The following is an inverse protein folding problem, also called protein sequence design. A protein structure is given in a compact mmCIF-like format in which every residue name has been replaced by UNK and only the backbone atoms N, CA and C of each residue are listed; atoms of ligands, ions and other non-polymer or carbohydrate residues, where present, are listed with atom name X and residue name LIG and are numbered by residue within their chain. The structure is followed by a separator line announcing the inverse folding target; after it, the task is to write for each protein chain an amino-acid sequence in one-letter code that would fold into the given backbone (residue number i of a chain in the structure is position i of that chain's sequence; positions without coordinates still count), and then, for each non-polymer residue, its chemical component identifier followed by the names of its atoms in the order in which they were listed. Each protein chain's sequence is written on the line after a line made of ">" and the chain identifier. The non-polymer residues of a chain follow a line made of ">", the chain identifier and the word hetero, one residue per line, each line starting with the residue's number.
data_IF_538837124051
#
_entry.id   IF_538837124051
#
_cell.length_a   1.000
_cell.length_b   1.000
_cell.length_c   1.000
_cell.angle_alpha   90.00
_cell.angle_beta   90.00
_cell.angle_gamma   90.00
#
_symmetry.space_group_name_H-M   'P 1'
#
loop_
_entity.id
_entity.type
_entity.pdbx_description
1 polymer ?
#
# COMPACT_ATOMS: atom_id res chain seq x y z
N UNK A 1 -4.32 4.17 10.87
CA UNK A 1 -2.90 4.30 10.31
C UNK A 1 -3.25 5.82 9.39
N UNK A 2 -2.67 7.17 10.17
CA UNK A 2 -3.12 8.67 9.21
C UNK A 2 -3.08 8.21 7.31
N UNK A 3 -1.60 7.66 7.14
CA UNK A 3 -1.14 7.96 5.73
C UNK A 3 -2.37 7.31 4.55
N UNK A 4 -3.00 5.61 5.60
CA UNK A 4 -3.79 5.24 4.91
C UNK A 4 -5.28 5.58 4.63
N UNK A 5 -5.07 6.73 5.89
CA UNK A 5 -6.80 7.39 5.75
C UNK A 5 -7.02 8.59 4.75
N UNK A 6 -5.58 9.18 4.69
CA UNK A 6 -5.19 10.34 4.05
C UNK A 6 -4.66 10.50 2.28
N UNK A 7 -4.65 8.85 2.17
CA UNK A 7 -4.24 8.59 0.53
C UNK A 7 -5.16 6.80 0.55
N UNK A 8 -6.10 6.87 0.65
CA UNK A 8 -6.72 5.42 0.20
C UNK A 8 -6.49 4.25 -0.83
N UNK A 9 -5.89 5.76 -2.06
CA UNK A 9 -5.79 4.95 -3.07
C UNK A 9 -4.31 3.96 -2.94
N UNK A 10 -3.86 4.08 -2.42
CA UNK A 10 -2.16 3.60 -1.41
C UNK A 10 -2.74 2.44 -0.70
N UNK A 11 -1.65 0.92 -1.28
CA UNK A 11 -1.44 -0.05 -0.92
C UNK A 11 -0.38 0.58 0.35
N UNK A 12 -0.25 0.24 1.67
CA UNK A 12 0.61 0.41 2.93
C UNK A 12 1.20 -0.76 3.43
N UNK A 13 2.01 -1.17 3.29
CA UNK A 13 2.76 -2.41 3.59
C UNK A 13 3.81 -1.74 4.95
N UNK A 14 4.03 -1.99 6.05
CA UNK A 14 4.83 -2.14 7.11
C UNK A 14 6.23 -3.13 6.77
N UNK A 15 7.21 -3.39 6.59
CA UNK A 15 8.56 -3.93 6.55
C UNK A 15 9.18 -4.34 7.90
N UNK A 16 9.21 -5.07 9.05
CA UNK A 16 9.92 -5.22 10.10
C UNK A 16 10.62 -6.12 10.18
N UNK A 17 11.90 -5.88 10.69
CA UNK A 17 12.96 -6.60 10.84
C UNK A 17 13.21 -6.11 12.15
N UNK A 18 14.31 -6.75 13.11
CA UNK A 18 14.51 -7.30 14.55
C UNK A 18 16.08 -6.12 14.05
N UNK A 19 16.07 -5.27 14.74
CA UNK A 19 17.26 -4.18 15.37
C UNK A 19 18.41 -4.53 15.94
N UNK A 20 18.39 -5.66 16.91
CA UNK A 20 19.54 -6.42 16.80
C UNK A 20 20.31 -6.96 15.75
N UNK A 21 19.56 -7.24 14.30
CA UNK A 21 20.42 -8.20 13.59
C UNK A 21 21.40 -6.94 13.11
N UNK A 22 21.39 -5.18 13.23
CA UNK A 22 22.19 -4.56 12.82
C UNK A 22 23.54 -4.73 13.85
N UNK A 23 23.27 -5.14 15.10
CA UNK A 23 24.37 -5.27 16.29
C UNK A 23 24.75 -7.00 15.85
N UNK A 24 23.93 -7.35 14.69
CA UNK A 24 24.73 -8.87 14.22
C UNK A 24 25.47 -8.58 12.84
N UNK A 25 25.37 -7.65 12.41
CA UNK A 25 26.15 -7.19 11.06
C UNK A 25 27.16 -6.62 11.27
N UNK A 26 27.15 -5.89 12.63
CA UNK A 26 28.33 -5.61 13.29
C UNK A 26 29.29 -7.16 13.41
N UNK A 27 28.49 -7.91 14.24
CA UNK A 27 29.46 -9.38 14.30
C UNK A 27 29.52 -10.57 13.08
N UNK A 28 29.21 -10.40 12.12
CA UNK A 28 28.93 -11.03 10.93
C UNK A 28 27.81 -12.05 10.94
N UNK A 29 26.76 -11.76 11.84
CA UNK A 29 25.81 -13.28 11.56
C UNK A 29 24.66 -13.30 11.12
N UNK A 30 24.24 -11.85 10.37
CA UNK A 30 23.39 -12.22 8.96
C UNK A 30 23.97 -11.05 8.35
N UNK A 31 24.37 -10.85 6.68
CA UNK A 31 24.44 -9.66 5.88
C UNK A 31 23.44 -9.00 5.40
N UNK A 32 23.57 -7.75 4.93
CA UNK A 32 22.65 -6.99 4.77
C UNK A 32 22.33 -7.27 3.26
N UNK A 33 22.89 -8.30 2.20
CA UNK A 33 22.48 -8.93 1.13
C UNK A 33 21.38 -10.12 1.49
N UNK A 34 21.80 -10.83 2.24
CA UNK A 34 21.51 -11.88 2.96
C UNK A 34 19.18 -11.56 3.02
N UNK A 35 19.43 -10.19 4.12
CA UNK A 35 18.47 -9.61 4.40
C UNK A 35 17.43 -8.99 3.27
N UNK A 36 18.40 -8.22 2.16
CA UNK A 36 17.62 -8.15 1.06
C UNK A 36 16.76 -9.12 0.39
N UNK A 37 17.83 -10.36 0.08
CA UNK A 37 17.16 -11.28 -0.42
C UNK A 37 15.73 -12.08 0.02
N UNK A 38 15.78 -12.25 1.54
CA UNK A 38 14.69 -12.19 2.30
C UNK A 38 13.59 -11.66 2.55
N UNK A 39 13.76 -10.13 1.97
CA UNK A 39 12.85 -9.41 2.15
C UNK A 39 12.03 -9.27 0.88
N UNK A 40 13.23 -9.28 -0.53
CA UNK A 40 12.24 -9.65 -1.75
C UNK A 40 11.99 -10.51 -1.86
N UNK A 41 11.83 -12.18 -1.52
CA UNK A 41 11.26 -12.98 -1.30
C UNK A 41 10.38 -13.01 -0.89
N UNK A 42 9.68 -12.68 0.63
CA UNK A 42 8.42 -11.75 1.32
C UNK A 42 8.11 -10.73 0.47
N UNK A 43 8.46 -10.04 0.12
CA UNK A 43 7.67 -9.06 -0.75
C UNK A 43 6.72 -10.10 -2.04
N UNK A 44 7.39 -10.19 -3.04
CA UNK A 44 6.89 -11.11 -3.98
C UNK A 44 6.01 -12.22 -3.21
N UNK A 45 6.39 -12.97 -2.36
CA UNK A 45 5.01 -13.62 -1.85
C UNK A 45 3.52 -13.28 -1.67
N UNK A 46 3.29 -11.90 -1.19
CA UNK A 46 2.33 -10.45 -1.40
C UNK A 46 2.04 -10.20 -2.47
N UNK A 47 2.62 -10.17 -3.71
CA UNK A 47 2.46 -9.66 -4.90
C UNK A 47 2.95 -8.78 -5.10
N UNK A 48 3.78 -7.92 -4.30
CA UNK A 48 4.41 -7.23 -4.34
C UNK A 48 5.12 -6.54 -5.43
N UNK A 49 5.24 -5.54 -6.56
CA UNK A 49 5.88 -5.49 -7.64
C UNK A 49 5.09 -5.50 -9.07
N UNK A 50 3.38 -5.76 -8.54
CA UNK A 50 2.90 -5.45 -9.76
C UNK A 50 2.11 -4.03 -10.12
N UNK A 51 2.64 -2.84 -9.13
CA UNK A 51 2.03 -1.94 -9.04
C UNK A 51 3.22 -1.43 -8.40
N UNK A 52 2.77 0.13 -9.00
CA UNK A 52 4.08 1.15 -8.80
C UNK A 52 4.39 1.33 -7.03
N UNK A 53 5.72 1.51 -6.62
CA UNK A 53 5.98 0.99 -5.08
C UNK A 53 6.88 2.67 -5.49
N UNK A 54 6.96 2.90 -4.17
CA UNK A 54 7.51 3.88 -3.38
C UNK A 54 7.97 3.49 -1.96
N UNK A 55 9.17 3.68 -1.75
CA UNK A 55 9.70 2.87 -0.74
C UNK A 55 10.36 3.80 0.56
N UNK A 56 9.71 4.15 1.52
CA UNK A 56 9.90 4.90 2.88
C UNK A 56 11.29 4.08 3.83
N UNK A 57 12.30 4.29 3.71
CA UNK A 57 13.40 4.07 4.77
C UNK A 57 13.82 4.59 5.76
N UNK A 58 13.58 4.71 7.15
CA UNK A 58 14.21 5.22 8.39
C UNK A 58 15.50 4.50 8.42
N UNK A 59 16.60 5.65 8.77
CA UNK A 59 18.17 5.18 9.38
C UNK A 59 18.46 3.97 8.50
N UNK A 60 19.09 2.87 9.05
CA UNK A 60 19.78 1.84 7.87
C UNK A 60 18.24 1.19 7.36
N UNK A 61 17.26 1.14 7.52
CA UNK A 61 16.12 0.64 6.36
C UNK A 61 16.26 1.64 5.15
N UNK A 62 17.21 2.38 4.95
CA UNK A 62 17.19 2.94 3.56
C UNK A 62 18.55 2.46 3.30
N UNK A 63 19.21 1.93 3.35
CA UNK A 63 20.38 0.71 3.18
C UNK A 63 19.89 -0.16 2.95
N UNK A 64 18.67 -0.89 3.20
CA UNK A 64 18.38 -2.21 3.45
C UNK A 64 17.64 -1.72 1.97
N UNK A 65 16.79 -1.02 1.92
CA UNK A 65 15.70 -0.46 0.25
C UNK A 65 17.30 -0.04 -0.57
N UNK A 66 18.57 0.31 -0.73
CA UNK A 66 19.41 0.12 -1.67
C UNK A 66 19.95 -0.80 -2.03
N UNK A 67 20.30 -1.89 -0.67
CA UNK A 67 20.83 -3.23 -1.09
C UNK A 67 19.73 -4.09 -1.81
N UNK A 68 18.32 -3.67 -1.63
CA UNK A 68 17.12 -4.99 -2.41
C UNK A 68 16.57 -4.49 -3.84
N UNK A 69 17.23 -2.92 -4.10
CA UNK A 69 17.11 -2.67 -5.52
C UNK A 69 18.43 -3.09 -6.26
N UNK A 70 19.78 -2.92 -5.39
CA UNK A 70 20.91 -3.53 -5.93
C UNK A 70 20.61 -5.06 -6.51
N UNK A 71 20.06 -6.05 -5.69
CA UNK A 71 19.69 -7.19 -5.55
C UNK A 71 19.02 -8.01 -6.28
N UNK A 72 17.82 -7.15 -6.47
CA UNK A 72 17.00 -7.63 -7.59
C UNK A 72 16.46 -7.63 -8.70
N UNK A 73 17.75 -5.83 -9.07
CA UNK A 73 18.17 -5.86 -10.73
C UNK A 73 19.26 -6.94 -11.45
N UNK A 74 20.13 -7.49 -10.33
CA UNK A 74 21.04 -8.03 -10.23
C UNK A 74 20.86 -9.99 -10.45
N UNK A 75 19.50 -9.93 -10.28
CA UNK A 75 19.13 -11.19 -9.96
C UNK A 75 18.24 -11.70 -11.39
N UNK A 76 18.49 -13.22 -11.37
CA UNK A 76 17.65 -13.74 -12.80
C UNK A 76 16.12 -13.76 -12.29
N UNK A 77 15.62 -13.70 -10.80
CA UNK A 77 14.14 -13.91 -10.39
C UNK A 77 13.94 -13.03 -10.63
N UNK A 78 12.29 -13.14 -12.23
CA UNK A 78 11.45 -12.27 -12.46
C UNK A 78 10.67 -11.59 -11.45
N UNK A 79 10.40 -11.93 -10.54
CA UNK A 79 9.68 -11.09 -9.32
C UNK A 79 9.93 -10.01 -8.21
N UNK A 80 11.67 -10.37 -8.64
CA UNK A 80 12.27 -9.51 -7.75
C UNK A 80 13.11 -8.76 -8.76
N UNK A 81 13.09 -8.91 -9.88
CA UNK A 81 13.53 -7.89 -11.34
C UNK A 81 12.24 -6.66 -11.06
N UNK A 82 10.78 -7.35 -10.70
CA UNK A 82 9.50 -6.74 -11.27
C UNK A 82 9.55 -5.35 -9.88
N UNK A 83 9.70 -6.18 -8.69
CA UNK A 83 9.91 -4.96 -7.71
C UNK A 83 10.48 -3.71 -7.80
N UNK A 84 11.87 -3.56 -8.52
CA UNK A 84 12.71 -3.04 -9.07
C UNK A 84 12.19 -1.93 -10.08
N UNK A 85 11.90 -2.93 -10.80
CA UNK A 85 11.00 -1.81 -12.40
C UNK A 85 10.30 -0.99 -11.65
N UNK A 86 9.40 -1.90 -11.15
CA UNK A 86 8.07 -0.71 -10.27
C UNK A 86 8.29 0.10 -9.70
N UNK A 87 9.93 0.24 -8.69
CA UNK A 87 10.08 1.07 -7.67
C UNK A 87 9.52 2.81 -8.39
N UNK A 88 9.03 3.56 -8.10
CA UNK A 88 8.74 5.39 -8.47
C UNK A 88 9.53 6.11 -7.92
N UNK A 89 9.24 5.85 -6.49
CA UNK A 89 10.55 6.70 -5.71
C UNK A 89 10.79 6.05 -4.59
N UNK A 90 11.91 6.53 -3.63
CA UNK A 90 12.55 6.47 -2.27
C UNK A 90 12.57 7.25 -1.44
N UNK A 91 11.78 7.59 -0.93
CA UNK A 91 11.80 8.09 0.53
C UNK A 91 13.26 8.28 1.81
N UNK A 92 14.21 8.65 2.16
CA UNK A 92 15.22 8.60 2.68
C UNK A 92 14.47 9.59 4.41
N UNK A 93 14.62 9.07 5.09
CA UNK A 93 14.29 9.17 6.49
C UNK A 93 15.53 8.99 7.40
N UNK A 94 16.45 10.21 7.97
CA UNK A 94 17.56 10.23 8.36
C UNK A 94 18.55 9.21 8.15
N UNK A 95 18.52 8.46 6.82
CA UNK A 95 19.48 7.75 6.12
C UNK A 95 20.84 7.98 5.91
N UNK A 96 21.98 7.40 6.54
CA UNK A 96 23.25 7.29 6.23
C UNK A 96 23.73 7.30 4.88
N UNK A 97 24.19 8.20 4.08
CA UNK A 97 24.54 7.69 2.79
C UNK A 97 26.23 7.60 2.80
N UNK A 98 26.63 8.21 3.71
CA UNK A 98 28.51 7.92 4.23
C UNK A 98 28.55 7.44 5.43
N UNK A 99 29.93 6.39 5.20
CA UNK A 99 29.99 6.01 6.82
C UNK A 99 30.55 6.85 7.49
N UNK A 100 30.56 8.16 8.02
CA UNK A 100 30.60 8.96 9.21
C UNK A 100 29.51 8.86 9.74
N UNK A 101 28.90 8.59 10.03
CA UNK A 101 27.20 8.83 10.59
C UNK A 101 26.85 7.06 11.04
N UNK A 102 27.50 6.32 10.19
CA UNK A 102 26.82 4.68 10.78
C UNK A 102 27.30 4.16 12.27
N UNK A 103 28.50 4.64 12.78
CA UNK A 103 29.25 4.41 14.22
C UNK A 103 28.06 4.91 14.93
N UNK A 104 27.63 6.05 14.69
CA UNK A 104 26.64 7.01 15.42
C UNK A 104 25.21 6.30 16.06
N UNK A 105 25.19 5.57 14.52
CA UNK A 105 23.91 4.76 14.76
C UNK A 105 23.68 3.69 15.23
N UNK A 106 25.03 3.15 15.33
CA UNK A 106 25.08 1.65 15.71
C UNK A 106 25.76 2.17 17.12
N UNK A 107 25.94 3.11 17.59
CA UNK A 107 26.36 3.86 19.44
C UNK A 107 24.81 3.92 19.66
N UNK A 108 23.35 3.88 19.17
CA UNK A 108 22.39 4.45 19.49
C UNK A 108 21.39 3.41 19.35
N UNK A 109 21.98 2.26 18.87
CA UNK A 109 21.63 0.97 18.66
C UNK A 109 21.80 -0.01 19.67
N UNK A 110 22.75 0.36 20.43
CA UNK A 110 23.72 -0.36 20.81
C UNK A 110 23.75 -0.40 22.06
N UNK A 111 22.35 0.07 22.91
CA UNK A 111 21.88 -0.09 24.33
C UNK A 111 22.21 -1.09 25.29
N UNK A 112 23.41 -1.33 25.42
CA UNK A 112 23.85 -2.18 26.53
C UNK A 112 24.79 -3.24 25.94
N UNK A 113 25.53 -2.68 24.71
CA UNK A 113 26.35 -3.67 24.20
C UNK A 113 28.00 -3.15 24.28
N UNK A 114 28.96 -3.09 25.36
CA UNK A 114 30.11 -2.72 25.36
C UNK A 114 30.80 -2.75 24.30
N UNK A 115 31.41 -1.28 23.60
CA UNK A 115 31.82 -0.91 22.48
C UNK A 115 33.33 -1.57 21.86
N UNK A 116 33.65 -2.56 21.53
CA UNK A 116 35.06 -3.10 20.96
C UNK A 116 34.95 -3.53 19.65
N UNK A 117 33.39 -2.89 18.99
CA UNK A 117 33.56 -3.16 17.94
C UNK A 117 33.26 -1.87 16.78
N UNK A 118 32.95 -0.57 17.37
CA UNK A 118 32.40 0.59 16.60
C UNK A 118 34.19 1.14 15.61
N UNK A 119 35.03 0.62 16.13
CA UNK A 119 36.22 0.98 15.28
C UNK A 119 36.26 -0.14 13.69
N UNK A 120 35.80 -1.15 14.11
CA UNK A 120 36.00 -1.79 12.75
C UNK A 120 34.88 -1.31 11.82
N UNK A 121 33.94 -0.49 12.32
CA UNK A 121 33.04 -0.26 11.35
C UNK A 121 33.13 0.80 10.52
N UNK A 122 34.23 1.59 10.88
CA UNK A 122 34.75 2.59 10.39
C UNK A 122 35.85 2.41 9.17
N UNK A 123 36.18 1.46 9.59
CA UNK A 123 37.13 0.81 7.80
C UNK A 123 36.60 -0.08 7.21
N UNK A 124 34.70 -0.89 7.33
CA UNK A 124 33.79 -1.49 6.21
C UNK A 124 33.07 0.47 5.34
N UNK A 125 33.95 1.67 5.54
CA UNK A 125 33.59 2.38 4.61
C UNK A 125 33.51 2.31 2.92
N UNK A 126 33.95 1.38 2.70
CA UNK A 126 33.85 0.76 1.23
C UNK A 126 32.84 0.47 0.91
N UNK A 127 32.29 -0.57 1.19
CA UNK A 127 30.80 -1.63 0.80
C UNK A 127 29.70 -0.45 0.98
N UNK A 128 29.66 0.47 2.07
CA UNK A 128 28.52 1.60 1.81
C UNK A 128 28.47 3.17 0.76
N UNK A 129 29.94 2.87 0.14
CA UNK A 129 30.54 3.55 -0.75
C UNK A 129 30.36 2.92 -2.19
N UNK A 130 30.37 1.63 -2.25
CA UNK A 130 29.51 1.00 -3.21
C UNK A 130 28.54 0.78 -3.28
N UNK A 131 27.57 0.84 -2.28
CA UNK A 131 26.48 0.06 -2.16
C UNK A 131 25.52 1.88 -2.77
N UNK A 132 26.45 2.88 -2.61
CA UNK A 132 25.41 4.51 -2.67
C UNK A 132 25.92 4.79 -4.03
N UNK A 133 27.55 4.19 -4.69
CA UNK A 133 27.22 4.20 -6.09
C UNK A 133 26.14 3.74 -6.82
N UNK A 134 26.27 2.36 -6.61
CA UNK A 134 25.61 1.25 -6.99
C UNK A 134 23.57 1.69 -7.24
N UNK A 135 24.06 2.36 -6.43
CA UNK A 135 22.36 3.03 -5.62
C UNK A 135 22.60 4.33 -7.08
N UNK A 136 23.23 4.96 -7.40
CA UNK A 136 22.99 6.46 -8.36
C UNK A 136 23.40 5.75 -9.83
N UNK A 137 24.01 5.02 -9.57
CA UNK A 137 24.24 4.51 -11.35
C UNK A 137 23.17 3.48 -11.64
N UNK A 138 21.87 3.39 -10.67
CA UNK A 138 20.41 3.01 -11.07
C UNK A 138 19.80 3.91 -11.45
N UNK A 139 19.79 5.14 -9.81
CA UNK A 139 18.92 6.10 -10.46
C UNK A 139 19.30 6.98 -11.93
N UNK A 140 20.49 6.81 -12.68
CA UNK A 140 20.74 7.37 -14.05
C UNK A 140 20.08 6.55 -15.13
N UNK A 141 20.22 5.40 -14.65
CA UNK A 141 19.44 4.68 -15.71
C UNK A 141 17.75 4.26 -15.61
N UNK A 142 17.86 4.43 -14.64
CA UNK A 142 15.93 4.49 -14.67
C UNK A 142 15.34 5.50 -13.62
N UNK A 143 15.00 6.39 -13.95
CA UNK A 143 14.19 7.76 -13.32
C UNK A 143 13.11 7.20 -12.31
N UNK A 144 13.98 8.01 -11.47
CA UNK A 144 13.02 7.53 -9.73
C UNK A 144 12.82 9.09 -8.86
N UNK A 145 12.23 9.13 -8.52
CA UNK A 145 12.30 10.42 -7.76
C UNK A 145 12.92 9.89 -6.20
N UNK A 146 13.72 10.74 -5.73
CA UNK A 146 14.47 10.17 -4.64
C UNK A 146 14.69 11.95 -3.16
N UNK A 147 13.79 11.72 -2.25
CA UNK A 147 13.84 12.37 -1.48
C UNK A 147 15.31 12.04 0.14
N UNK A 148 15.26 12.62 0.16
CA UNK A 148 16.37 12.88 1.60
C UNK A 148 16.02 13.80 2.47
N UNK A 149 15.36 13.07 3.77
CA UNK A 149 15.11 14.15 5.09
C UNK A 149 15.81 14.03 6.33
N UNK A 150 16.83 14.67 7.12
CA UNK A 150 17.89 14.66 7.87
C UNK A 150 17.31 15.53 9.27
N UNK A 151 17.42 15.15 10.24
CA UNK A 151 17.03 15.45 11.78
C UNK A 151 18.24 16.39 12.00
N UNK A 152 17.50 17.56 12.85
CA UNK A 152 18.33 18.70 13.43
C UNK A 152 18.42 18.86 14.49
N UNK A 153 17.79 17.96 15.44
CA UNK A 153 17.61 18.12 17.15
C UNK A 153 18.88 17.12 17.33
N UNK A 154 19.34 16.98 18.43
CA UNK A 154 20.15 16.04 19.03
C UNK A 154 19.51 14.79 19.29
N UNK A 155 20.06 13.45 19.81
CA UNK A 155 18.97 12.72 20.10
C UNK A 155 19.41 12.99 21.90
N UNK A 156 18.57 12.11 22.84
CA UNK A 156 19.07 12.11 24.72
C UNK A 156 20.68 12.07 24.75
N UNK A 157 21.16 11.50 23.72
CA UNK A 157 22.94 11.26 23.93
C UNK A 157 23.92 12.19 23.54
N UNK A 158 22.54 13.41 23.32
CA UNK A 158 23.64 14.87 23.07
C UNK A 158 24.34 14.34 21.30
N UNK A 159 24.28 14.29 20.20
CA UNK A 159 24.63 13.52 19.20
C UNK A 159 23.10 13.72 18.33
N UNK A 160 23.86 14.23 17.12
CA UNK A 160 23.25 14.31 15.60
C UNK A 160 23.31 12.82 15.30
N UNK A 161 22.72 11.85 14.81
CA UNK A 161 22.96 10.67 14.44
C UNK A 161 22.91 10.88 12.81
N UNK A 162 22.61 11.24 12.43
CA UNK A 162 22.80 11.39 10.82
C UNK A 162 22.65 13.12 10.45
N UNK A 163 23.56 13.86 9.75
CA UNK A 163 23.53 14.76 9.97
C UNK A 163 23.51 15.57 8.09
N UNK A 164 23.26 16.96 7.88
CA UNK A 164 23.01 17.08 6.54
C UNK A 164 23.63 16.19 5.23
N UNK A 165 25.45 16.33 5.79
CA UNK A 165 26.27 15.57 4.42
C UNK A 165 26.00 14.33 4.94
N UNK A 166 26.04 13.63 5.27
CA UNK A 166 25.71 11.98 5.51
C UNK A 166 24.61 11.79 5.00
N UNK A 167 23.09 12.41 5.13
CA UNK A 167 22.05 12.27 4.77
C UNK A 167 21.89 12.29 3.04
N UNK A 168 22.90 13.17 2.53
CA UNK A 168 23.30 13.31 1.05
C UNK A 168 23.02 12.23 0.05
N UNK A 169 22.23 11.63 -0.51
CA UNK A 169 22.82 10.68 -1.28
C UNK A 169 23.94 10.36 -2.62
N UNK A 170 23.71 12.11 -2.68
CA UNK A 170 24.92 12.29 -3.67
C UNK A 170 24.29 12.06 -5.28
N UNK A 171 22.82 11.89 -5.15
CA UNK A 171 22.09 12.60 -6.34
C UNK A 171 22.07 13.27 -7.32
N UNK A 172 22.39 14.27 -7.95
CA UNK A 172 21.93 15.51 -8.62
C UNK A 172 20.63 15.55 -8.75
N UNK A 173 20.11 17.11 -8.65
CA UNK A 173 18.82 17.38 -7.98
C UNK A 173 18.56 17.06 -7.00
N UNK A 174 19.02 15.92 -5.98
CA UNK A 174 18.06 16.20 -4.74
C UNK A 174 18.94 16.52 -3.52
N UNK A 175 18.31 17.45 -2.52
CA UNK A 175 18.73 18.14 -1.77
C UNK A 175 18.29 17.54 -0.58
N UNK A 176 18.92 16.97 0.65
CA UNK A 176 18.62 16.88 1.79
C UNK A 176 17.91 17.62 2.40
N UNK A 177 16.82 17.83 2.63
CA UNK A 177 15.53 18.30 3.66
C UNK A 177 15.84 18.73 4.90
N UNK A 178 16.25 19.56 6.29
CA UNK A 178 16.16 19.17 7.45
C UNK A 178 14.56 18.97 8.00
N UNK A 179 14.66 18.44 9.01
CA UNK A 179 13.19 17.89 9.96
C UNK A 179 13.85 19.02 11.41
N UNK A 180 12.83 19.59 11.68
CA UNK A 180 13.08 20.02 13.28
C UNK A 180 12.48 18.81 14.04
N UNK A 181 13.68 17.35 14.03
CA UNK A 181 13.07 16.31 14.97
C UNK A 181 14.37 16.09 15.44
N UNK A 182 14.32 14.81 16.34
CA UNK A 182 15.45 13.65 16.25
C UNK A 182 15.71 12.72 15.78
N UNK A 183 16.20 12.18 15.67
CA UNK A 183 17.03 10.66 14.84
C UNK A 183 15.21 9.34 15.09
N UNK A 184 14.30 9.45 16.14
CA UNK A 184 13.60 9.03 16.53
C UNK A 184 12.36 9.36 15.75
N UNK A 185 12.20 11.11 16.11
CA UNK A 185 10.95 11.77 16.29
C UNK A 185 10.88 11.48 14.72
N UNK A 186 12.06 11.83 13.85
CA UNK A 186 11.79 12.18 12.49
C UNK A 186 10.61 10.93 11.70
N UNK A 187 10.92 9.71 12.20
CA UNK A 187 9.68 8.89 11.39
C UNK A 187 8.55 8.68 12.33
N UNK A 188 8.05 9.33 13.28
CA UNK A 188 7.50 9.07 14.51
C UNK A 188 6.77 10.54 14.54
N UNK A 189 5.88 10.96 13.63
CA UNK A 189 5.31 12.06 13.85
C UNK A 189 4.03 12.47 14.76
N UNK A 190 4.18 13.36 15.71
CA UNK A 190 2.83 13.54 16.57
C UNK A 190 1.76 13.91 16.01
N UNK A 191 1.69 14.20 14.94
CA UNK A 191 0.45 15.40 14.51
C UNK A 191 0.36 14.62 12.97
N UNK A 192 -1.05 15.21 12.32
CA UNK A 192 -1.28 15.32 10.76
C UNK A 192 -0.82 16.65 10.53
N UNK A 193 -0.66 17.28 11.43
CA UNK A 193 -0.03 18.79 10.91
C UNK A 193 1.07 18.75 10.95
N UNK A 194 2.12 18.07 11.38
CA UNK A 194 3.43 17.76 11.85
C UNK A 194 4.25 17.93 10.69
N UNK A 195 5.64 18.91 10.13
CA UNK A 195 5.60 19.52 8.85
C UNK A 195 6.38 18.12 8.26
N UNK A 196 7.34 17.50 8.51
CA UNK A 196 7.18 15.87 8.00
C UNK A 196 6.47 15.36 7.63
N UNK A 197 5.38 15.15 8.41
CA UNK A 197 4.21 14.22 7.90
C UNK A 197 3.72 14.48 6.38
N UNK A 198 3.26 16.40 6.78
CA UNK A 198 2.08 16.60 5.49
C UNK A 198 3.74 17.20 4.19
N UNK A 199 5.08 17.58 4.57
CA UNK A 199 5.85 17.05 3.49
C UNK A 199 5.78 16.20 2.51
N UNK A 200 5.79 14.95 3.49
CA UNK A 200 6.45 13.23 3.09
C UNK A 200 4.62 13.07 2.17
N UNK A 201 3.62 13.68 2.58
CA UNK A 201 1.93 13.12 1.98
C UNK A 201 2.35 13.82 0.33
N UNK A 202 2.62 15.55 0.63
CA UNK A 202 2.82 15.84 -0.81
C UNK A 202 3.85 15.50 -1.88
N UNK A 203 5.15 14.83 -1.35
CA UNK A 203 5.94 14.00 -2.11
C UNK A 203 5.22 12.81 -2.93
N UNK A 204 4.65 12.00 -1.60
CA UNK A 204 3.96 11.07 -2.31
C UNK A 204 2.98 10.97 -3.37
N UNK A 205 1.75 12.05 -3.09
CA UNK A 205 1.05 13.10 -4.26
C UNK A 205 1.51 12.87 -5.75
N UNK A 206 3.09 13.95 -5.56
CA UNK A 206 3.38 13.87 -6.57
C UNK A 206 4.38 12.42 -7.34
N UNK A 207 4.47 11.33 -6.66
CA UNK A 207 5.32 10.05 -7.09
C UNK A 207 3.92 9.58 -7.83
N UNK A 208 3.14 9.03 -7.11
CA UNK A 208 2.11 8.11 -7.34
C UNK A 208 0.90 8.81 -7.33
N UNK A 209 -0.24 9.80 -8.11
CA UNK A 209 -0.83 11.04 -7.85
C UNK A 209 -2.11 9.82 -7.45
N UNK A 210 -2.84 10.48 -7.03
CA UNK A 210 -4.57 9.58 -7.20
C UNK A 210 -4.47 9.58 -8.37
N UNK A 211 -5.33 8.39 -9.18
CA UNK A 211 -5.88 7.99 -10.47
C UNK A 211 -6.22 9.85 -10.66
N UNK A 212 -6.06 9.87 -12.33
CA UNK A 212 -6.22 10.69 -12.90
C UNK A 212 -7.82 10.80 -12.75
N UNK A 213 -8.58 11.79 -11.82
CA UNK A 213 -9.93 12.17 -12.43
C UNK A 213 -9.90 12.54 -14.24
N UNK A 214 -9.98 11.31 -15.08
CA UNK A 214 -11.13 11.84 -16.30
C UNK A 214 -11.55 13.23 -16.18
N UNK A 215 -10.89 14.03 -17.13
CA UNK A 215 -12.05 15.66 -17.11
C UNK A 215 -12.75 15.21 -17.46
N UNK A 216 -14.23 15.40 -16.64
CA UNK A 216 -15.40 15.19 -16.91
C UNK A 216 -16.47 15.20 -17.74
N UNK A 217 -16.31 14.49 -18.62
CA UNK A 217 -17.24 14.62 -19.49
C UNK A 217 -18.62 14.63 -18.86
N UNK A 218 -19.40 15.71 -18.39
CA UNK A 218 -20.62 15.52 -17.94
C UNK A 218 -21.66 14.72 -18.25
N UNK A 219 -20.92 13.25 -17.13
CA UNK A 219 -21.95 12.29 -16.73
C UNK A 219 -21.20 11.70 -15.37
N UNK A 220 -21.93 11.58 -14.47
CA UNK A 220 -21.17 11.78 -12.69
C UNK A 220 -20.02 10.35 -12.83
N UNK A 221 -19.38 10.53 -12.19
CA UNK A 221 -18.51 10.00 -11.65
C UNK A 221 -18.60 8.02 -11.12
N UNK A 222 -18.07 7.32 -12.26
CA UNK A 222 -17.88 5.91 -12.12
C UNK A 222 -17.27 5.75 -10.76
N UNK A 223 -17.72 5.80 -10.03
CA UNK A 223 -17.00 5.15 -8.69
C UNK A 223 -16.71 3.74 -9.25
N UNK A 224 -15.53 3.50 -8.61
CA UNK A 224 -15.16 2.45 -8.61
C UNK A 224 -15.30 1.17 -8.33
N UNK A 225 -16.60 0.33 -8.25
CA UNK A 225 -17.16 -0.58 -7.75
C UNK A 225 -16.82 -1.70 -7.18
N UNK A 226 -15.20 -1.44 -7.54
CA UNK A 226 -14.52 -2.75 -7.15
C UNK A 226 -14.06 -2.85 -5.26
N UNK A 227 -13.80 -0.60 -5.16
CA UNK A 227 -13.31 -0.54 -4.14
C UNK A 227 -13.93 -0.55 -3.19
N UNK A 228 -14.11 -0.92 -1.39
CA UNK A 228 -15.08 -0.35 -0.47
C UNK A 228 -15.86 0.84 -0.68
N UNK A 229 -16.45 1.10 -0.47
CA UNK A 229 -17.55 1.70 -0.09
C UNK A 229 -17.11 2.56 1.33
N UNK A 230 -16.16 4.34 1.26
CA UNK A 230 -16.24 4.41 2.82
C UNK A 230 -17.39 4.23 3.92
N UNK A 231 -18.78 4.41 3.35
CA UNK A 231 -19.86 4.17 4.33
C UNK A 231 -20.41 3.15 5.10
N UNK A 232 -20.03 2.03 5.00
CA UNK A 232 -20.08 1.09 5.66
C UNK A 232 -18.39 0.33 5.87
N UNK A 233 -18.24 0.00 7.25
CA UNK A 233 -16.95 -0.84 7.35
C UNK A 233 -17.32 -1.79 8.18
N UNK A 234 -18.78 -2.28 7.79
CA UNK A 234 -18.87 -3.47 8.62
C UNK A 234 -18.69 -5.12 7.49
N UNK A 235 -18.09 -6.27 7.74
CA UNK A 235 -17.75 -7.41 7.18
C UNK A 235 -19.36 -7.84 6.83
N UNK A 236 -19.04 -8.24 5.72
CA UNK A 236 -20.63 -9.43 5.33
C UNK A 236 -21.11 -9.98 5.85
N UNK A 237 -20.81 -10.54 7.06
CA UNK A 237 -21.28 -11.64 8.12
C UNK A 237 -22.44 -10.87 9.15
N UNK A 238 -21.59 -9.30 10.00
CA UNK A 238 -21.79 -8.40 10.47
C UNK A 238 -23.27 -7.68 9.68
N UNK A 239 -22.94 -7.78 8.42
CA UNK A 239 -24.32 -7.16 7.65
C UNK A 239 -25.45 -7.82 7.75
N UNK A 240 -25.39 -9.29 7.05
CA UNK A 240 -25.74 -10.34 7.42
C UNK A 240 -27.19 -10.07 8.68
N UNK A 241 -26.10 -10.76 9.40
CA UNK A 241 -26.85 -10.17 10.79
C UNK A 241 -27.96 -9.34 11.11
N UNK A 242 -26.99 -7.79 11.02
CA UNK A 242 -28.37 -6.49 11.32
C UNK A 242 -29.14 -6.42 10.37
N UNK A 243 -28.98 -7.43 8.77
CA UNK A 243 -30.42 -7.61 7.89
C UNK A 243 -31.44 -8.77 8.87
N UNK A 244 -31.04 -9.10 9.35
CA UNK A 244 -32.16 -10.73 9.95
C UNK A 244 -31.55 -11.68 9.17
N UNK A 245 -30.54 -11.47 8.03
CA UNK A 245 -30.66 -12.68 7.27
C UNK A 245 -28.97 -13.66 7.37
N UNK A 246 -28.91 -14.12 8.64
CA UNK A 246 -27.55 -14.54 8.92
C UNK A 246 -27.64 -16.01 8.60
N UNK A 247 -29.07 -16.70 8.48
CA UNK A 247 -28.79 -17.87 7.53
C UNK A 247 -28.45 -17.90 5.97
N UNK A 248 -27.96 -17.16 5.37
CA UNK A 248 -28.32 -16.83 4.29
C UNK A 248 -26.72 -16.69 4.06
N UNK A 249 -25.83 -16.16 5.14
CA UNK A 249 -24.46 -15.86 5.00
C UNK A 249 -23.36 -16.94 4.21
N UNK A 250 -23.39 -17.97 4.57
CA UNK A 250 -23.05 -19.17 3.84
C UNK A 250 -22.74 -19.27 2.19
N UNK A 251 -23.79 -18.95 2.07
CA UNK A 251 -24.58 -18.62 0.28
C UNK A 251 -23.80 -17.39 -0.45
N UNK A 252 -24.23 -16.16 1.18
CA UNK A 252 -23.72 -14.83 0.48
C UNK A 252 -22.09 -14.95 0.25
N UNK A 253 -21.22 -15.42 0.95
CA UNK A 253 -19.78 -15.25 1.45
C UNK A 253 -19.12 -16.28 -0.03
N UNK A 254 -20.03 -17.61 -0.35
CA UNK A 254 -19.44 -18.88 -1.49
C UNK A 254 -20.08 -17.43 -2.67
N UNK A 255 -20.65 -16.54 -3.06
CA UNK A 255 -21.21 -16.05 -3.94
C UNK A 255 -20.61 -14.90 -4.54
N UNK A 256 -20.29 -14.24 -3.32
CA UNK A 256 -19.39 -12.91 -3.45
C UNK A 256 -17.33 -13.18 -3.90
N UNK A 257 -17.30 -14.30 -3.44
CA UNK A 257 -16.22 -14.89 -3.79
C UNK A 257 -15.95 -15.47 -4.90
N UNK A 258 -16.83 -15.79 -5.63
CA UNK A 258 -17.28 -16.94 -6.86
C UNK A 258 -16.61 -15.07 -7.67
N UNK A 259 -17.48 -14.31 -7.85
CA UNK A 259 -17.73 -13.05 -8.63
C UNK A 259 -16.23 -12.44 -8.20
N UNK A 260 -15.74 -12.08 -6.98
CA UNK A 260 -14.36 -11.99 -6.68
C UNK A 260 -13.24 -12.39 -8.09
N UNK A 261 -13.64 -13.82 -7.44
CA UNK A 261 -12.55 -14.79 -8.67
C UNK A 261 -12.80 -14.05 -9.86
N UNK A 262 -14.08 -13.87 -10.01
CA UNK A 262 -14.13 -13.87 -11.80
C UNK A 262 -13.70 -12.22 -12.41
N UNK A 263 -14.29 -11.49 -11.42
CA UNK A 263 -13.67 -10.36 -11.72
C UNK A 263 -12.13 -9.99 -11.83
N UNK A 264 -11.38 -10.59 -10.29
CA UNK A 264 -10.19 -10.88 -10.48
C UNK A 264 -9.30 -11.30 -11.86
N UNK A 265 -9.93 -12.18 -12.30
CA UNK A 265 -9.46 -12.99 -13.42
C UNK A 265 -9.75 -12.16 -15.04
N UNK A 266 -10.57 -11.49 -14.83
CA UNK A 266 -10.83 -10.62 -16.04
C UNK A 266 -10.25 -9.15 -16.05
N UNK A 267 -9.49 -8.48 -14.89
CA UNK A 267 -8.94 -7.45 -14.42
C UNK A 267 -7.58 -7.67 -15.06
N UNK A 268 -7.15 -8.84 -15.76
CA UNK A 268 -5.76 -8.73 -16.37
C UNK A 268 -5.90 -9.05 -17.92
N UNK A 269 -7.09 -9.30 -18.32
CA UNK A 269 -7.21 -8.91 -20.01
C UNK A 269 -8.22 -7.56 -20.48
N UNK A 270 -7.49 -6.58 -20.52
CA UNK A 270 -7.78 -5.43 -21.07
C UNK A 270 -9.20 -4.99 -21.24
N UNK A 271 -10.66 -5.74 -21.89
CA UNK A 271 -11.59 -5.66 -22.35
C UNK A 271 -12.70 -6.24 -21.50
N UNK A 272 -12.62 -7.34 -20.42
CA UNK A 272 -14.01 -7.64 -19.57
C UNK A 272 -14.05 -6.53 -18.12
N UNK A 273 -13.64 -5.47 -18.00
CA UNK A 273 -13.81 -4.86 -16.70
C UNK A 273 -14.80 -4.04 -16.82
N UNK A 274 -14.89 -3.04 -17.83
CA UNK A 274 -15.83 -2.45 -18.36
C UNK A 274 -17.47 -2.69 -18.15
N UNK A 275 -17.81 -3.73 -18.41
CA UNK A 275 -18.95 -4.95 -19.07
C UNK A 275 -19.15 -5.00 -17.50
N UNK A 276 -18.44 -5.52 -16.59
CA UNK A 276 -18.36 -5.62 -14.94
C UNK A 276 -18.49 -5.04 -14.02
N UNK A 277 -18.56 -3.75 -14.24
CA UNK A 277 -18.29 -2.26 -13.88
C UNK A 277 -20.01 -1.66 -14.58
N UNK A 278 -20.36 -2.04 -15.73
CA UNK A 278 -21.60 -1.67 -16.15
C UNK A 278 -22.74 -2.45 -15.00
N UNK A 279 -21.94 -3.66 -15.04
CA UNK A 279 -23.55 -4.82 -14.46
C UNK A 279 -23.45 -4.34 -12.64
N UNK A 280 -22.17 -3.53 -12.07
CA UNK A 280 -22.29 -3.63 -11.07
C UNK A 280 -23.12 -2.15 -10.92
N UNK A 281 -23.01 -1.24 -11.27
CA UNK A 281 -23.38 0.03 -11.74
C UNK A 281 -24.69 -0.01 -11.41
N UNK A 282 -25.44 -0.72 -12.62
CA UNK A 282 -26.96 -1.08 -12.61
C UNK A 282 -27.61 -1.91 -11.40
N UNK A 283 -26.85 -2.82 -10.71
CA UNK A 283 -27.09 -3.26 -9.59
C UNK A 283 -27.58 -2.51 -8.26
N UNK A 284 -26.39 -1.80 -8.26
CA UNK A 284 -26.45 -0.80 -7.14
C UNK A 284 -27.51 0.18 -7.05
N UNK A 285 -27.67 0.64 -8.48
CA UNK A 285 -28.71 1.27 -9.04
C UNK A 285 -29.93 1.12 -8.46
N UNK A 286 -30.18 -0.06 -9.84
CA UNK A 286 -31.74 -0.74 -9.15
C UNK A 286 -31.80 -0.91 -7.88
N UNK A 287 -30.75 -1.43 -7.12
CA UNK A 287 -31.22 -1.85 -5.47
C UNK A 287 -31.83 -0.75 -4.74
N UNK A 288 -30.87 -0.03 -4.61
CA UNK A 288 -31.03 1.63 -4.01
C UNK A 288 -32.34 1.79 -4.41
N UNK A 289 -32.53 2.07 -5.78
CA UNK A 289 -34.38 2.72 -5.87
C UNK A 289 -35.62 2.22 -6.19
N UNK A 290 -35.31 0.57 -6.26
CA UNK A 290 -36.42 -0.32 -6.44
C UNK A 290 -36.53 -1.40 -5.67
N UNK A 291 -35.75 -1.16 -4.45
CA UNK A 291 -35.52 -2.33 -3.09
C UNK A 291 -35.18 -1.54 -1.99
N UNK A 292 -33.85 -1.00 -1.82
CA UNK A 292 -33.50 -0.42 -0.57
C UNK A 292 -34.59 0.50 0.35
N UNK A 293 -34.34 1.75 -0.48
CA UNK A 293 -35.60 2.66 -0.27
C UNK A 293 -37.23 2.62 0.08
N UNK A 294 -37.56 1.79 -1.34
CA UNK A 294 -39.18 1.59 -0.82
C UNK A 294 -39.42 0.20 0.39
N UNK A 295 -38.38 -0.74 0.10
CA UNK A 295 -38.90 -1.88 0.56
C UNK A 295 -38.17 -1.90 2.46
N UNK A 296 -36.98 -1.79 1.73
CA UNK A 296 -35.96 -1.84 3.48
C UNK A 296 -36.10 -1.04 4.05
N UNK A 297 -36.07 0.44 3.72
CA UNK A 297 -35.95 1.03 4.62
C UNK A 297 -37.71 1.45 5.03
N UNK A 298 -38.95 1.32 4.48
CA UNK A 298 -40.11 0.99 5.13
C UNK A 298 -40.36 -0.43 6.02
N UNK A 299 -39.71 -1.19 5.61
CA UNK A 299 -39.60 -2.50 6.80
C UNK A 299 -40.72 -3.41 6.39
N UNK A 300 -40.73 -3.66 4.49
CA UNK A 300 -41.15 -4.61 4.17
C UNK A 300 -40.49 -6.18 4.83
N UNK A 301 -41.71 -7.46 4.93
CA UNK A 301 -41.00 -8.56 4.94
C UNK A 301 -39.89 -8.95 4.09
N UNK A 302 -39.22 -10.18 4.69
CA UNK A 302 -37.94 -10.37 3.63
C UNK A 302 -38.51 -11.37 2.38
N UNK A 303 -39.47 -11.61 2.42
CA UNK A 303 -40.33 -12.61 1.48
C UNK A 303 -40.83 -11.43 0.36
N UNK A 304 -41.09 -10.24 0.68
CA UNK A 304 -41.24 -9.33 -0.29
C UNK A 304 -39.99 -9.35 -0.70
N UNK A 305 -38.88 -8.37 -0.08
CA UNK A 305 -37.89 -8.16 -0.38
C UNK A 305 -37.07 -9.04 -1.15
N UNK A 306 -37.09 -10.19 -1.10
CA UNK A 306 -36.84 -11.15 -1.61
C UNK A 306 -36.79 -11.31 -3.10
N UNK A 307 -38.49 -11.24 -3.30
CA UNK A 307 -39.30 -11.29 -4.54
C UNK A 307 -38.88 -10.53 -5.47
N UNK A 308 -38.84 -9.22 -4.57
CA UNK A 308 -38.25 -7.63 -5.99
C UNK A 308 -36.89 -7.64 -6.10
N UNK A 309 -36.20 -8.48 -5.19
CA UNK A 309 -34.61 -8.34 -6.01
C UNK A 309 -34.53 -9.26 -6.60
N UNK A 310 -35.52 -10.39 -7.32
CA UNK A 310 -35.21 -11.71 -7.73
C UNK A 310 -35.85 -11.03 -9.21
N UNK A 311 -37.20 -10.00 -9.14
CA UNK A 311 -38.16 -9.82 -10.04
C UNK A 311 -37.50 -8.45 -10.54
N UNK A 312 -36.65 -7.37 -10.12
CA UNK A 312 -36.84 -6.36 -10.23
C UNK A 312 -34.50 -5.84 -10.95
N UNK A 313 -34.16 -6.96 -9.64
CA UNK A 313 -32.30 -6.58 -10.02
C UNK A 313 -32.57 -7.80 -10.72
N UNK A 314 -32.54 -8.49 -10.30
CA UNK A 314 -31.93 -9.83 -11.28
C UNK A 314 -31.89 -10.20 -12.37
N UNK A 315 -33.43 -10.49 -12.63
CA UNK A 315 -33.79 -11.24 -13.84
C UNK A 315 -33.80 -9.86 -15.08
N UNK A 316 -33.99 -8.88 -14.59
CA UNK A 316 -33.85 -7.73 -15.95
C UNK A 316 -32.46 -7.85 -16.58
N UNK A 317 -31.48 -7.46 -15.24
CA UNK A 317 -30.15 -7.33 -15.67
C UNK A 317 -29.91 -8.59 -16.05
N UNK A 318 -30.03 -9.79 -16.16
CA UNK A 318 -29.83 -11.21 -16.62
C UNK A 318 -30.16 -11.01 -17.82
N UNK A 319 -31.99 -10.35 -18.39
CA UNK A 319 -31.83 -9.93 -19.92
C UNK A 319 -31.28 -9.00 -20.38
N UNK A 320 -30.79 -8.23 -19.56
CA UNK A 320 -29.96 -7.34 -20.52
C UNK A 320 -28.66 -7.53 -20.86
N UNK A 321 -28.17 -8.37 -19.84
CA UNK A 321 -26.25 -8.54 -20.07
C UNK A 321 -26.59 -10.42 -20.72
N UNK A 322 -27.09 -11.12 -20.98
CA UNK A 322 -27.15 -12.21 -21.01
C UNK A 322 -26.98 -12.61 -22.40
N UNK A 323 -26.34 -11.61 -23.21
CA UNK A 323 -25.68 -12.41 -24.80
C UNK A 323 -24.31 -12.26 -24.61
N UNK A 324 -23.92 -11.53 -22.93
CA UNK A 324 -22.46 -11.15 -22.80
C UNK A 324 -22.09 -12.36 -21.38
N UNK A 325 -23.10 -13.05 -21.32
CA UNK A 325 -22.80 -14.40 -20.02
C UNK A 325 -22.70 -13.78 -18.76
N UNK A 326 -23.24 -12.87 -18.71
CA UNK A 326 -24.60 -12.60 -17.18
C UNK A 326 -25.95 -13.12 -17.19
N UNK A 327 -25.21 -14.79 -16.39
CA UNK A 327 -26.58 -15.17 -16.18
C UNK A 327 -27.25 -15.04 -14.93
N UNK A 328 -28.33 -15.22 -14.54
CA UNK A 328 -29.15 -14.81 -13.00
C UNK A 328 -28.06 -14.63 -11.68
N UNK A 329 -27.27 -16.18 -12.30
CA UNK A 329 -26.34 -16.73 -10.75
C UNK A 329 -24.78 -15.08 -10.79
N UNK A 330 -24.63 -14.96 -12.45
CA UNK A 330 -23.82 -13.87 -12.24
C UNK A 330 -24.33 -12.66 -11.38
N UNK A 331 -25.54 -12.38 -11.84
CA UNK A 331 -25.90 -10.99 -11.23
C UNK A 331 -26.46 -10.98 -9.84
N UNK A 332 -27.00 -12.02 -9.12
CA UNK A 332 -26.43 -12.27 -8.02
C UNK A 332 -25.52 -12.78 -6.87
N UNK A 333 -24.11 -13.34 -7.81
CA UNK A 333 -22.76 -12.78 -7.43
C UNK A 333 -22.74 -11.95 -7.09
N UNK A 334 -22.86 -11.00 -8.18
CA UNK A 334 -22.46 -9.48 -8.05
C UNK A 334 -23.04 -8.76 -7.05
N UNK A 335 -24.34 -8.65 -6.37
CA UNK A 335 -25.33 -8.52 -5.57
C UNK A 335 -24.57 -8.69 -4.25
N UNK A 336 -24.30 -9.73 -4.12
CA UNK A 336 -23.27 -10.49 -2.97
C UNK A 336 -22.20 -9.53 -2.59
N UNK A 337 -20.68 -9.62 -3.59
CA UNK A 337 -19.94 -8.92 -3.97
C UNK A 337 -19.87 -7.01 -3.51
N UNK A 338 -21.36 -6.36 -3.96
CA UNK A 338 -20.93 -5.02 -3.61
C UNK A 338 -21.73 -5.12 -2.10
N UNK A 339 -22.60 -5.87 -2.12
CA UNK A 339 -22.50 -6.19 -0.32
C UNK A 339 -21.38 -6.08 0.50
N UNK A 340 -20.40 -7.09 0.28
CA UNK A 340 -19.23 -7.08 0.71
C UNK A 340 -18.69 -5.40 0.67
N UNK A 341 -18.76 -5.14 -0.86
CA UNK A 341 -18.32 -4.37 -1.03
C UNK A 341 -18.40 -2.79 -0.55
N UNK A 342 -19.81 -3.05 0.72
CA UNK A 342 -20.53 -1.95 1.06
C UNK A 342 -20.70 -0.46 0.20
N UNK A 343 -21.10 -1.14 -1.04
CA UNK A 343 -22.21 -0.64 -2.47
C UNK A 343 -23.49 -0.68 -1.60
N UNK A 344 -23.87 -1.99 -1.20
CA UNK A 344 -25.35 -2.50 -0.84
C UNK A 344 -25.43 -2.32 0.21
N UNK A 345 -26.82 -2.03 0.92
CA UNK A 345 -27.22 -1.85 2.53
C UNK A 345 -28.36 -3.06 2.45
N UNK A 346 -28.94 -3.93 3.34
CA UNK A 346 -29.71 -5.07 3.54
C UNK A 346 -30.69 -4.82 5.15
N UNK A 347 -29.71 -3.82 6.00
CA UNK A 347 -30.58 -3.29 7.31
C UNK A 347 -30.95 -1.70 7.09
N UNK A 348 -32.13 -1.41 8.01
CA UNK A 348 -32.48 0.02 8.01
C UNK A 348 -31.07 0.88 8.62
N UNK A 349 -31.25 2.19 7.82
CA UNK A 349 -30.53 3.35 8.26
C UNK A 349 -30.48 3.46 10.02
#
# INVERSE_FOLDING_TARGET
>A
MWLAADMPHLNIYAVGYPASLFASWAKKEMDLFERAKASLETMSCYGIGTRPIVFVGHSLGGLLIKQMLRTARDSTEKPWQQIADQCRGVVFLATPHSGSSLANILSLLSLGLKSVHIDKLKADSSELTELNESFRAHCMKQPMTIIAYYEKFKTSKSIIVVDQKSADPGISGVTPIPVDADHTAICTPQSRQSPIYVSLRFRLTGIVPPPAVAPSTAFGDVDDMSSPSPLDRRDLQTKMIAAGREHEYPFANSSQSKFARLFEKTGLLKYPSQLYNDILLDIEQRFQNLVYHPLICAGADHAVVSTAIQEKVIEPLAMKYGASSATTTTVMNALYFLTERCHVRWDKP
#
